data_IF_360044157209
#
_entry.id   IF_360044157209
#
_cell.length_a   1.000
_cell.length_b   1.000
_cell.length_c   1.000
_cell.angle_alpha   90.00
_cell.angle_beta   90.00
_cell.angle_gamma   90.00
#
_symmetry.space_group_name_H-M   'P 1'
#
loop_
_entity.id
_entity.type
_entity.pdbx_description
1 polymer ?
#
# COMPACT_ATOMS: atom_id res chain seq x y z
N UNK A 1 -18.92 18.02 11.29
CA UNK A 1 -18.71 16.42 11.23
C UNK A 1 -17.96 16.02 10.91
N UNK A 2 -16.84 15.71 12.37
CA UNK A 2 -15.65 15.53 12.23
C UNK A 2 -15.24 13.42 11.93
N UNK A 3 -15.04 13.73 10.63
CA UNK A 3 -14.52 11.70 10.55
C UNK A 3 -13.34 11.84 10.85
N UNK A 4 -13.00 10.94 11.74
CA UNK A 4 -12.00 10.15 11.75
C UNK A 4 -11.03 10.48 10.81
N UNK A 5 -10.04 11.50 10.24
CA UNK A 5 -8.91 11.50 10.01
C UNK A 5 -7.46 10.96 10.65
N UNK A 6 -7.70 9.66 10.35
CA UNK A 6 -6.27 8.72 11.37
C UNK A 6 -5.26 9.81 11.14
N UNK A 7 -4.31 10.01 12.10
CA UNK A 7 -3.25 10.62 11.62
C UNK A 7 -2.49 9.52 10.84
N UNK A 8 -2.52 9.28 9.90
CA UNK A 8 -1.28 8.20 9.31
C UNK A 8 -0.23 8.72 8.99
N UNK A 9 0.48 9.90 9.65
CA UNK A 9 1.89 10.71 10.09
C UNK A 9 2.17 11.22 11.50
N UNK A 10 1.07 10.63 12.10
CA UNK A 10 0.77 11.34 13.59
C UNK A 10 0.44 10.21 14.73
N UNK A 11 0.22 8.74 14.37
CA UNK A 11 -0.83 7.72 15.26
C UNK A 11 0.33 7.50 16.16
N UNK A 12 0.10 7.03 17.43
CA UNK A 12 0.89 6.05 18.32
C UNK A 12 0.94 5.27 17.21
N UNK A 13 1.78 4.70 16.73
CA UNK A 13 2.37 3.22 16.75
C UNK A 13 3.35 3.71 15.27
N UNK A 14 3.39 4.59 14.61
CA UNK A 14 4.15 4.96 13.38
C UNK A 14 5.49 5.09 14.01
N UNK A 15 6.35 3.92 14.28
CA UNK A 15 7.22 3.33 15.04
C UNK A 15 8.39 4.87 14.06
N UNK A 16 8.87 5.63 14.47
CA UNK A 16 10.10 6.00 14.30
C UNK A 16 11.31 4.92 13.77
N UNK A 17 12.18 4.62 13.17
CA UNK A 17 13.20 4.42 13.05
C UNK A 17 13.68 4.32 13.94
N UNK A 18 13.71 3.70 14.97
CA UNK A 18 14.99 3.08 16.26
C UNK A 18 16.04 2.51 15.65
N UNK A 19 16.27 3.64 14.98
CA UNK A 19 18.16 3.18 15.25
C UNK A 19 18.55 2.74 16.90
N UNK A 20 18.16 1.72 16.75
CA UNK A 20 19.06 0.75 18.11
C UNK A 20 20.75 0.80 17.60
N UNK A 21 21.39 1.56 18.81
CA UNK A 21 23.11 1.18 18.27
C UNK A 21 23.48 0.29 18.88
N UNK A 22 23.51 -0.71 18.49
CA UNK A 22 23.83 -2.01 18.89
C UNK A 22 25.32 -1.70 19.39
N UNK A 23 25.63 -2.45 20.67
CA UNK A 23 27.00 -1.60 21.14
C UNK A 23 26.67 -0.34 22.13
N UNK A 24 25.97 0.51 22.47
CA UNK A 24 25.83 1.49 23.24
C UNK A 24 25.57 1.42 24.53
N UNK A 25 25.86 1.40 25.32
CA UNK A 25 25.76 1.38 26.41
C UNK A 25 24.19 2.36 26.77
N UNK A 26 22.91 2.16 26.97
CA UNK A 26 21.84 2.41 27.42
C UNK A 26 22.08 3.93 28.50
N UNK A 27 21.68 5.07 28.15
CA UNK A 27 21.77 5.88 29.05
C UNK A 27 20.29 6.27 30.00
N UNK A 28 19.49 5.02 29.36
CA UNK A 28 18.13 4.90 30.17
C UNK A 28 17.88 4.31 31.40
N UNK A 29 18.18 5.35 32.69
CA UNK A 29 17.41 4.36 34.26
C UNK A 29 16.33 4.39 34.01
N UNK A 30 15.42 2.96 33.98
CA UNK A 30 14.31 2.74 34.50
C UNK A 30 13.99 1.20 34.26
N UNK A 31 13.26 0.49 34.98
CA UNK A 31 12.79 -0.60 34.74
C UNK A 31 12.43 -1.44 33.44
N UNK A 32 12.99 -2.18 32.48
CA UNK A 32 13.41 -2.67 31.53
C UNK A 32 11.94 -3.74 31.31
N UNK A 33 10.86 -3.23 30.73
CA UNK A 33 9.47 -4.12 30.54
C UNK A 33 10.09 -5.07 29.60
N UNK A 34 9.77 -6.43 29.60
CA UNK A 34 10.04 -7.07 28.92
C UNK A 34 8.76 -6.75 28.27
N UNK A 35 9.08 -6.97 27.07
CA UNK A 35 7.47 -7.29 26.41
C UNK A 35 7.41 -8.43 25.83
N UNK A 36 8.18 -9.36 26.07
CA UNK A 36 8.24 -10.53 25.17
C UNK A 36 6.87 -11.81 25.65
N UNK A 37 6.16 -11.08 26.13
CA UNK A 37 4.61 -11.58 26.41
C UNK A 37 4.66 -12.04 24.80
N UNK A 38 4.54 -13.29 24.45
CA UNK A 38 4.02 -13.45 22.86
C UNK A 38 2.25 -12.73 22.56
N UNK A 39 2.37 -11.42 21.80
CA UNK A 39 1.42 -10.95 21.62
C UNK A 39 0.36 -11.93 20.64
N UNK A 40 -0.61 -12.29 21.03
CA UNK A 40 -1.08 -13.00 20.19
C UNK A 40 -1.35 -12.08 19.23
N UNK A 41 -0.85 -12.34 17.90
CA UNK A 41 -1.37 -11.51 16.61
C UNK A 41 -2.59 -11.62 16.21
N UNK A 42 -3.58 -10.92 16.43
CA UNK A 42 -5.01 -11.31 15.74
C UNK A 42 -4.88 -10.62 14.64
N UNK A 43 -5.13 -11.32 13.68
CA UNK A 43 -4.65 -11.35 12.10
C UNK A 43 -6.01 -10.48 11.75
N UNK A 44 -5.52 -9.54 10.87
CA UNK A 44 -7.08 -9.35 10.38
C UNK A 44 -7.06 -9.18 8.83
N UNK A 45 -8.43 -9.79 8.19
CA UNK A 45 -8.68 -10.28 6.84
C UNK A 45 -8.81 -9.05 5.99
N UNK A 46 -9.32 -7.83 6.61
CA UNK A 46 -9.17 -6.18 5.73
C UNK A 46 -7.55 -6.05 5.45
N UNK A 47 -6.29 -6.47 6.52
CA UNK A 47 -5.23 -6.00 6.17
C UNK A 47 -4.28 -7.17 5.46
N UNK A 48 -4.95 -8.03 5.43
CA UNK A 48 -4.46 -9.52 4.14
C UNK A 48 -5.17 -8.95 2.80
N UNK A 49 -6.14 -8.65 2.58
CA UNK A 49 -6.88 -8.43 1.44
C UNK A 49 -5.84 -6.79 0.77
N UNK A 50 -5.75 -5.57 1.74
CA UNK A 50 -5.05 -4.57 1.94
C UNK A 50 -3.42 -5.05 0.77
N UNK A 51 -2.97 -5.99 1.77
CA UNK A 51 -1.45 -6.49 1.06
C UNK A 51 -1.65 -7.13 -0.20
N UNK A 52 -2.49 -8.12 -0.15
CA UNK A 52 -2.78 -8.92 -1.00
C UNK A 52 -3.03 -7.98 -2.72
N UNK A 53 -4.25 -7.21 -2.15
CA UNK A 53 -3.96 -5.77 -3.75
C UNK A 53 -2.79 -5.52 -4.37
N UNK A 54 -1.64 -4.67 -3.26
CA UNK A 54 -0.33 -4.59 -3.86
C UNK A 54 0.42 -5.76 -4.44
N UNK A 55 0.03 -7.01 -4.06
CA UNK A 55 1.44 -7.65 -4.70
C UNK A 55 0.26 -8.05 -5.71
N UNK A 56 -1.15 -8.49 -6.35
CA UNK A 56 -1.80 -7.91 -7.07
C UNK A 56 -1.33 -7.49 -8.34
N UNK A 57 -1.70 -5.77 -7.96
CA UNK A 57 -0.88 -5.07 -8.88
C UNK A 57 0.48 -5.02 -9.36
N UNK A 58 1.33 -5.29 -8.49
CA UNK A 58 2.87 -5.40 -8.75
C UNK A 58 2.89 -6.54 -9.49
N UNK A 59 2.23 -7.94 -9.59
CA UNK A 59 2.52 -8.66 -10.31
C UNK A 59 1.60 -8.97 -12.05
N UNK A 60 0.56 -7.75 -11.93
CA UNK A 60 -0.22 -7.33 -13.13
C UNK A 60 0.95 -6.04 -14.18
N UNK A 61 1.79 -5.53 -13.44
CA UNK A 61 2.78 -4.64 -13.59
C UNK A 61 3.89 -5.24 -14.14
N UNK A 62 3.92 -6.78 -13.72
CA UNK A 62 5.03 -7.36 -14.25
C UNK A 62 6.16 -7.05 -13.63
N UNK A 63 5.99 -7.08 -12.11
CA UNK A 63 7.07 -6.22 -10.81
C UNK A 63 7.39 -7.82 -10.16
N UNK A 64 8.56 -7.74 -9.50
CA UNK A 64 8.82 -8.69 -8.68
C UNK A 64 8.33 -8.57 -7.27
N UNK A 65 7.43 -9.35 -6.70
CA UNK A 65 7.15 -9.67 -5.23
C UNK A 65 8.45 -10.07 -4.55
N UNK A 66 9.09 -9.19 -3.73
CA UNK A 66 10.03 -10.14 -2.58
C UNK A 66 8.95 -11.28 -1.70
N UNK A 67 8.50 -10.03 -0.85
CA UNK A 67 7.53 -11.06 0.22
C UNK A 67 6.30 -9.92 0.10
N UNK A 68 4.85 -10.69 1.09
CA UNK A 68 3.88 -10.00 1.41
C UNK A 68 3.99 -10.41 3.04
N UNK A 69 3.97 -9.74 4.11
CA UNK A 69 3.60 -9.68 5.10
C UNK A 69 2.25 -8.99 5.73
N UNK A 70 1.39 -9.97 6.85
CA UNK A 70 0.28 -8.81 7.51
C UNK A 70 1.36 -8.81 9.13
N UNK A 71 1.96 -9.67 9.63
CA UNK A 71 2.65 -10.06 10.48
C UNK A 71 4.21 -9.86 11.04
N UNK A 72 4.70 -8.79 11.95
CA UNK A 72 3.52 -7.73 12.92
C UNK A 72 3.28 -6.37 12.09
N UNK A 73 3.32 -6.33 10.62
CA UNK A 73 2.78 -5.18 10.08
C UNK A 73 2.71 -5.69 8.40
N UNK A 74 1.05 -5.04 8.15
CA UNK A 74 0.98 -5.45 6.36
C UNK A 74 2.22 -4.54 5.72
N UNK A 75 2.99 -5.21 5.30
CA UNK A 75 3.43 -4.52 3.60
C UNK A 75 3.77 -5.90 2.92
N UNK A 76 3.24 -5.07 1.01
CA UNK A 76 4.36 -5.78 0.05
C UNK A 76 5.39 -4.83 0.14
N UNK A 77 6.30 -6.13 -0.48
CA UNK A 77 7.96 -5.94 -0.76
C UNK A 77 8.23 -6.33 -1.91
N UNK A 78 8.48 -5.34 -2.85
CA UNK A 78 9.29 -5.73 -4.08
C UNK A 78 10.25 -5.85 -4.16
N UNK A 79 11.31 -6.50 -4.55
CA UNK A 79 12.38 -7.09 -5.15
C UNK A 79 13.49 -5.65 -5.68
N UNK A 80 12.58 -4.80 -6.46
CA UNK A 80 13.43 -3.62 -7.16
C UNK A 80 12.08 -2.32 -7.13
N UNK A 81 12.19 -0.98 -6.51
CA UNK A 81 11.64 0.03 -7.13
C UNK A 81 10.31 -0.17 -8.54
N UNK A 82 9.82 0.43 -8.71
CA UNK A 82 9.16 0.36 -9.53
C UNK A 82 9.85 1.75 -10.67
N UNK A 83 10.30 1.14 -12.01
CA UNK A 83 10.83 2.10 -12.77
C UNK A 83 10.39 3.30 -13.07
N UNK A 84 8.86 2.80 -13.70
CA UNK A 84 7.80 3.92 -14.17
C UNK A 84 6.96 4.61 -12.83
N UNK A 85 7.00 5.88 -13.11
CA UNK A 85 6.09 6.45 -11.76
C UNK A 85 4.61 6.12 -11.83
N UNK A 86 3.82 6.08 -13.22
CA UNK A 86 2.45 5.29 -13.11
C UNK A 86 2.61 4.07 -12.48
N UNK A 87 3.52 3.24 -12.38
CA UNK A 87 3.32 2.15 -11.73
C UNK A 87 3.56 2.04 -10.24
N UNK A 88 4.54 3.53 -10.22
CA UNK A 88 4.30 3.33 -8.71
C UNK A 88 3.69 4.15 -8.12
N UNK A 89 2.45 4.88 -8.35
CA UNK A 89 1.21 5.47 -8.38
C UNK A 89 0.22 4.29 -8.02
N UNK A 90 -0.08 3.12 -9.39
CA UNK A 90 -0.98 2.01 -9.37
C UNK A 90 -0.77 1.13 -8.43
N UNK A 91 0.67 0.79 -7.90
CA UNK A 91 1.06 -0.11 -6.30
C UNK A 91 0.33 1.01 -5.43
N UNK A 92 1.03 2.15 -4.92
CA UNK A 92 0.17 2.39 -4.24
C UNK A 92 -1.20 2.78 -3.51
N UNK A 93 -1.98 3.37 -4.49
CA UNK A 93 -3.25 3.10 -4.65
C UNK A 93 -4.10 1.78 -4.38
N UNK A 94 -3.48 0.78 -4.67
CA UNK A 94 -4.11 -0.96 -5.02
C UNK A 94 -4.76 -1.20 -3.94
N UNK A 95 -3.97 -1.02 -2.35
CA UNK A 95 -4.54 -1.30 -0.94
C UNK A 95 -5.66 -0.49 -0.45
N UNK A 96 -5.27 0.82 -0.73
CA UNK A 96 -6.68 1.81 -0.51
C UNK A 96 -8.09 1.55 -1.39
N UNK A 97 -8.07 1.11 -2.43
CA UNK A 97 -9.00 0.90 -3.42
C UNK A 97 -9.84 -0.39 -3.10
N UNK A 98 -8.81 -1.12 -2.84
CA UNK A 98 -9.33 -3.04 -3.03
C UNK A 98 -10.23 -2.89 -1.01
N UNK A 99 -9.64 -1.95 -0.31
CA UNK A 99 -10.48 -1.51 0.90
C UNK A 99 -11.47 -0.80 0.87
N UNK A 100 -11.67 0.12 0.00
CA UNK A 100 -12.86 0.74 -0.64
C UNK A 100 -13.92 0.03 -1.15
N UNK A 101 -13.12 -1.13 -2.03
CA UNK A 101 -14.49 -1.74 -2.65
C UNK A 101 -15.30 -2.52 -1.68
N UNK A 102 -14.39 -3.25 -0.64
CA UNK A 102 -15.10 -3.99 0.23
C UNK A 102 -15.99 -3.94 0.90
N UNK A 103 -15.84 -2.15 0.89
CA UNK A 103 -17.02 -1.34 2.26
C UNK A 103 -18.51 -0.87 1.35
N UNK A 104 -18.80 -1.16 0.13
CA UNK A 104 -19.86 -1.30 -0.33
C UNK A 104 -20.24 0.22 -0.77
N UNK A 105 -18.85 0.86 -0.49
CA UNK A 105 -18.90 2.54 -0.85
C UNK A 105 -19.16 2.66 -2.50
N UNK A 106 -20.47 3.04 -3.21
CA UNK A 106 -20.42 3.26 -4.35
C UNK A 106 -19.53 4.14 -4.76
N UNK A 107 -18.38 3.88 -5.54
CA UNK A 107 -17.28 4.17 -5.49
C UNK A 107 -17.25 5.59 -6.61
N UNK A 108 -16.95 6.82 -5.42
CA UNK A 108 -16.64 7.69 -6.33
C UNK A 108 -15.06 7.96 -6.30
N UNK A 109 -14.40 8.11 -7.69
CA UNK A 109 -13.20 8.35 -7.68
C UNK A 109 -12.97 9.51 -6.56
N UNK A 110 -12.11 9.22 -5.60
CA UNK A 110 -12.29 10.16 -4.23
C UNK A 110 -11.93 9.48 -3.05
N UNK A 111 -11.90 8.33 -2.90
CA UNK A 111 -11.60 7.80 -1.79
C UNK A 111 -10.51 8.38 -0.77
N UNK A 112 -9.57 9.34 -1.70
CA UNK A 112 -8.33 10.23 -1.08
C UNK A 112 -8.82 11.38 -1.24
N UNK A 113 -8.77 12.22 0.00
CA UNK A 113 -8.75 13.84 -0.09
C UNK A 113 -7.81 14.76 -0.53
N UNK A 114 -7.98 14.23 -1.92
CA UNK A 114 -5.94 14.93 -2.73
C UNK A 114 -5.74 16.27 -2.17
N UNK A 115 -6.90 17.35 -1.67
CA UNK A 115 -6.23 18.73 -1.20
C UNK A 115 -5.83 18.62 -0.09
N UNK A 116 -6.12 17.42 1.16
CA UNK A 116 -5.33 17.63 2.17
C UNK A 116 -4.45 16.87 2.30
N UNK A 117 -4.04 15.72 1.53
CA UNK A 117 -2.59 14.60 1.25
C UNK A 117 -1.86 15.95 0.49
N UNK A 118 -2.10 16.30 -0.50
CA UNK A 118 -1.37 17.30 -1.28
C UNK A 118 -0.71 18.19 -0.58
N UNK A 119 -1.74 18.62 0.29
CA UNK A 119 -0.88 19.95 1.28
C UNK A 119 -0.30 19.60 2.22
N UNK A 120 -0.63 18.30 2.79
CA UNK A 120 0.59 17.30 3.88
C UNK A 120 1.99 17.37 2.97
N UNK A 121 2.12 16.83 1.75
CA UNK A 121 3.00 16.64 0.84
C UNK A 121 3.50 17.27 0.28
N UNK A 122 3.33 19.05 -0.21
CA UNK A 122 3.76 19.57 -0.08
C UNK A 122 4.35 20.52 0.93
N UNK A 123 3.85 20.24 2.47
CA UNK A 123 4.76 20.69 3.42
C UNK A 123 5.38 20.32 4.47
N UNK A 124 5.51 18.75 3.60
CA UNK A 124 6.67 18.04 3.88
C UNK A 124 6.38 17.60 5.28
N UNK A 125 4.89 17.39 5.88
CA UNK A 125 4.62 17.14 6.97
C UNK A 125 4.17 15.38 6.72
N UNK A 126 4.60 14.45 5.77
CA UNK A 126 4.30 13.26 5.11
C UNK A 126 5.13 12.59 4.39
N UNK A 127 4.79 11.36 3.71
CA UNK A 127 5.39 10.85 2.64
C UNK A 127 5.64 9.13 3.07
N UNK A 128 5.25 8.56 4.18
CA UNK A 128 5.45 7.22 3.93
C UNK A 128 4.50 6.23 3.58
N UNK A 129 2.89 6.43 3.93
CA UNK A 129 1.47 6.17 3.49
C UNK A 129 1.63 5.97 2.04
N UNK A 130 0.57 4.91 1.84
CA UNK A 130 0.08 4.63 0.09
C UNK A 130 -0.41 5.89 -0.24
N UNK A 131 -1.22 6.49 0.04
CA UNK A 131 -2.10 7.89 -0.17
C UNK A 131 -0.98 8.81 -0.46
N UNK A 132 -0.09 9.54 0.36
CA UNK A 132 0.95 10.13 0.32
C UNK A 132 2.33 9.83 -0.73
N UNK A 133 2.31 8.38 -0.99
CA UNK A 133 3.12 7.86 -1.99
C UNK A 133 2.67 9.14 -3.28
N UNK A 134 1.39 7.84 -3.64
CA UNK A 134 0.27 7.93 -4.82
C UNK A 134 0.56 9.84 -5.26
N UNK A 135 0.11 10.57 -4.29
CA UNK A 135 0.04 11.87 -4.36
C UNK A 135 1.45 12.83 -4.45
N UNK A 136 2.95 12.47 -3.60
CA UNK A 136 3.87 13.04 -4.13
C UNK A 136 4.02 12.75 -5.48
N UNK A 137 4.03 11.01 -5.79
CA UNK A 137 4.17 10.78 -7.51
C UNK A 137 3.71 11.59 -8.45
N UNK A 138 2.39 11.24 -8.11
CA UNK A 138 1.49 12.35 -9.06
C UNK A 138 2.14 13.91 -8.86
N UNK A 139 2.53 14.26 -8.31
CA UNK A 139 3.43 15.54 -8.40
C UNK A 139 4.51 16.09 -8.79
N UNK A 140 5.45 15.42 -8.68
CA UNK A 140 6.73 14.29 -9.59
C UNK A 140 5.91 14.41 -10.71
N UNK A 141 5.50 13.80 -11.17
CA UNK A 141 5.32 13.84 -12.68
C UNK A 141 4.40 15.32 -13.80
N UNK A 142 4.14 15.89 -12.23
CA UNK A 142 2.55 16.95 -13.10
C UNK A 142 3.55 18.09 -13.34
N UNK A 143 4.87 18.23 -12.13
CA UNK A 143 5.74 19.41 -11.72
C UNK A 143 5.23 19.59 -10.54
N UNK A 144 5.72 20.45 -9.59
CA UNK A 144 5.33 20.76 -8.00
C UNK A 144 4.69 22.27 -8.53
N UNK A 145 4.50 22.84 -9.20
CA UNK A 145 3.47 23.84 -9.59
C UNK A 145 2.21 23.83 -10.08
N UNK A 146 1.49 22.34 -10.72
CA UNK A 146 0.64 22.21 -11.00
C UNK A 146 -0.42 20.75 -10.17
N UNK A 147 -1.10 21.58 -9.51
CA UNK A 147 -1.71 20.82 -8.29
C UNK A 147 -3.11 19.81 -8.95
N UNK A 148 -3.72 20.32 -10.50
CA UNK A 148 -5.07 20.19 -11.68
C UNK A 148 -4.79 18.57 -12.05
N UNK A 149 -3.14 18.88 -12.43
CA UNK A 149 -2.34 18.01 -13.67
C UNK A 149 -2.01 16.46 -12.75
N UNK A 150 -1.53 16.71 -11.30
CA UNK A 150 -1.31 16.11 -10.27
C UNK A 150 -2.73 15.05 -10.48
N UNK A 151 -4.01 16.09 -9.84
CA UNK A 151 -4.72 15.40 -9.15
C UNK A 151 -5.17 14.43 -10.94
N UNK A 152 -5.32 15.37 -11.97
CA UNK A 152 -5.62 14.47 -12.98
C UNK A 152 -5.10 12.92 -13.66
N UNK A 153 -3.60 12.57 -13.16
CA UNK A 153 -2.33 12.02 -13.16
C UNK A 153 -3.19 10.79 -12.18
N UNK A 154 -3.24 11.13 -11.47
CA UNK A 154 -4.13 10.13 -10.04
C UNK A 154 -5.26 9.59 -10.56
N UNK A 155 -6.05 10.51 -10.36
CA UNK A 155 -7.52 10.05 -11.17
C UNK A 155 -7.14 9.13 -12.25
N UNK A 156 -6.52 9.28 -12.96
CA UNK A 156 -7.15 8.41 -14.20
C UNK A 156 -6.06 6.81 -14.19
N UNK A 157 -4.92 6.93 -13.32
CA UNK A 157 -4.41 5.67 -12.31
C UNK A 157 -5.42 4.92 -11.23
N UNK A 158 -5.57 5.62 -10.81
CA UNK A 158 -6.97 5.27 -9.88
C UNK A 158 -8.07 4.17 -10.49
N UNK A 159 -8.48 5.30 -11.79
CA UNK A 159 -9.39 4.97 -12.55
C UNK A 159 -9.39 3.59 -13.27
N UNK A 160 -8.11 3.29 -14.10
CA UNK A 160 -7.05 1.84 -14.61
C UNK A 160 -7.34 0.82 -12.92
N UNK A 161 -6.74 1.05 -11.90
CA UNK A 161 -6.50 0.03 -11.16
C UNK A 161 -8.05 -0.15 -10.75
N UNK A 162 -8.68 0.83 -10.27
CA UNK A 162 -10.47 0.12 -10.09
C UNK A 162 -11.20 -0.66 -10.96
N UNK A 163 -10.92 -0.44 -12.53
CA UNK A 163 -11.40 -1.04 -13.55
C UNK A 163 -10.61 -2.54 -13.64
N UNK A 164 -9.03 -2.53 -12.83
CA UNK A 164 -8.37 -4.12 -13.36
C UNK A 164 -9.11 -4.86 -12.22
N UNK A 165 -9.03 -4.28 -10.78
CA UNK A 165 -9.78 -4.90 -9.42
C UNK A 165 -10.95 -5.67 -9.20
N UNK A 166 -11.68 -4.88 -10.33
CA UNK A 166 -13.17 -4.99 -10.62
C UNK A 166 -13.27 -6.46 -11.01
N UNK A 167 -12.32 -7.08 -11.94
CA UNK A 167 -12.49 -8.39 -12.31
C UNK A 167 -12.18 -9.21 -11.79
N UNK A 168 -13.56 -10.40 -11.85
CA UNK A 168 -13.85 -11.60 -11.41
C UNK A 168 -12.62 -12.09 -10.58
N UNK A 169 -11.50 -12.70 -12.01
CA UNK A 169 -10.63 -13.49 -11.66
C UNK A 169 -9.09 -12.77 -10.89
N UNK A 170 -9.19 -11.05 -10.89
CA UNK A 170 -8.37 -10.27 -10.41
C UNK A 170 -8.54 -10.60 -8.57
N UNK A 171 -10.18 -10.51 -8.57
CA UNK A 171 -11.16 -10.15 -7.15
C UNK A 171 -10.23 -12.27 -6.35
N UNK A 172 -10.72 -13.03 -7.19
CA UNK A 172 -10.32 -13.87 -6.45
C UNK A 172 -8.72 -13.96 -6.37
N UNK A 173 -7.74 -13.62 -7.30
CA UNK A 173 -6.29 -13.47 -6.88
C UNK A 173 -5.86 -12.53 -5.76
N UNK A 174 -6.87 -11.69 -5.53
CA UNK A 174 -6.94 -10.64 -4.16
C UNK A 174 -6.80 -12.03 -2.91
N UNK A 175 -8.14 -12.27 -3.04
CA UNK A 175 -8.69 -12.96 -2.15
C UNK A 175 -8.01 -14.63 -1.74
N UNK A 176 -7.42 -15.25 -2.31
CA UNK A 176 -6.35 -16.55 -2.73
C UNK A 176 -5.25 -15.96 -1.81
N UNK A 177 -4.89 -15.17 -2.12
CA UNK A 177 -3.50 -14.77 -1.57
C UNK A 177 -3.85 -14.47 0.10
N UNK A 178 -5.29 -13.18 0.33
CA UNK A 178 -5.51 -12.78 1.77
C UNK A 178 -5.50 -14.37 2.41
N UNK A 179 -6.07 -15.30 2.15
CA UNK A 179 -6.32 -16.31 2.62
C UNK A 179 -5.43 -17.00 3.24
N UNK A 180 -4.11 -17.63 1.78
CA UNK A 180 -2.81 -17.62 2.43
C UNK A 180 -2.16 -16.73 3.29
N UNK A 181 -2.03 -15.46 3.36
CA UNK A 181 -1.84 -14.73 4.29
C UNK A 181 -2.27 -14.87 5.85
N UNK A 182 -3.83 -14.85 6.00
CA UNK A 182 -4.34 -15.00 6.97
C UNK A 182 -3.63 -16.36 7.77
N UNK A 183 -3.20 -17.46 6.97
CA UNK A 183 -3.11 -18.65 7.32
C UNK A 183 -1.25 -19.06 8.33
N UNK A 184 -0.49 -18.24 6.93
CA UNK A 184 0.82 -18.08 7.65
C UNK A 184 1.52 -16.69 8.09
N UNK A 185 0.60 -15.66 8.07
CA UNK A 185 1.06 -13.90 8.62
C UNK A 185 1.96 -13.81 6.94
N UNK A 186 2.61 -14.78 6.43
CA UNK A 186 3.81 -14.25 5.22
C UNK A 186 3.60 -15.55 4.15
N UNK A 187 3.74 -14.60 3.08
CA UNK A 187 3.58 -15.14 1.88
C UNK A 187 5.28 -14.42 0.89
N UNK A 188 6.11 -15.71 0.62
CA UNK A 188 7.30 -15.30 -0.22
C UNK A 188 7.09 -15.29 -1.65
N UNK A 189 7.68 -14.46 -2.24
CA UNK A 189 7.92 -13.74 -3.56
C UNK A 189 7.65 -14.87 -4.39
N UNK A 190 7.95 -16.09 -4.50
CA UNK A 190 7.67 -17.24 -5.01
C UNK A 190 6.43 -17.79 -5.39
N UNK A 191 5.92 -17.99 -4.00
CA UNK A 191 4.88 -18.74 -3.80
C UNK A 191 3.18 -17.20 -3.82
N UNK A 192 3.89 -15.79 -3.74
CA UNK A 192 2.80 -15.05 -4.07
C UNK A 192 2.50 -15.31 -5.45
N UNK A 193 3.57 -15.34 -6.19
CA UNK A 193 3.62 -15.40 -7.95
C UNK A 193 2.92 -16.56 -8.18
N UNK A 194 2.89 -17.67 -7.71
CA UNK A 194 2.39 -19.43 -8.12
C UNK A 194 1.07 -18.83 -7.58
N UNK A 195 0.32 -18.32 -6.66
CA UNK A 195 -0.98 -17.92 -6.34
C UNK A 195 -1.44 -17.18 -7.37
N UNK A 196 -1.02 -16.29 -7.74
CA UNK A 196 -1.54 -15.01 -8.44
C UNK A 196 -1.32 -15.59 -9.97
N UNK A 197 -0.35 -16.34 -11.09
CA UNK A 197 -0.42 -16.52 -11.74
C UNK A 197 -1.81 -17.73 -12.24
N UNK A 198 -2.12 -18.65 -11.07
CA UNK A 198 -2.91 -19.26 -11.39
C UNK A 198 -4.20 -18.69 -11.93
N UNK A 199 -4.71 -17.05 -11.62
CA UNK A 199 -5.61 -16.26 -11.83
C UNK A 199 -5.39 -15.34 -12.81
N UNK A 200 -4.44 -14.56 -13.17
CA UNK A 200 -3.98 -13.32 -13.30
C UNK A 200 -2.39 -13.50 -14.03
N UNK A 201 -2.55 -13.06 -15.40
CA UNK A 201 -1.03 -12.84 -15.95
C UNK A 201 -0.61 -12.19 -15.49
N UNK A 202 1.35 -12.09 -15.46
CA UNK A 202 2.22 -11.30 -15.46
C UNK A 202 2.30 -9.83 -16.26
N UNK A 203 2.32 -8.97 -16.23
CA UNK A 203 2.05 -7.94 -16.68
C UNK A 203 0.98 -7.50 -17.73
N UNK A 204 -0.18 -8.25 -17.12
CA UNK A 204 -1.56 -8.07 -17.69
C UNK A 204 -1.92 -6.69 -17.52
N UNK A 205 -1.78 -5.57 -16.75
CA UNK A 205 -2.00 -4.12 -16.58
C UNK A 205 -1.25 -3.17 -16.76
N UNK A 206 -2.04 -2.78 -18.37
CA UNK A 206 -0.93 -1.65 -19.19
C UNK A 206 -1.99 -0.75 -18.62
N UNK A 207 -0.80 0.34 -17.82
CA UNK A 207 -0.86 2.03 -17.87
C UNK A 207 -1.15 2.78 -19.14
N UNK A 208 -2.25 3.69 -19.58
CA UNK A 208 -1.90 4.54 -20.13
C UNK A 208 -1.30 5.38 -20.32
N UNK A 209 -0.32 5.89 -20.76
CA UNK A 209 0.80 7.03 -20.52
C UNK A 209 0.16 8.06 -20.25
N UNK A 210 1.26 8.65 -19.11
CA UNK A 210 1.07 9.77 -18.50
C UNK A 210 1.68 10.63 -18.54
N UNK A 211 2.21 10.94 -19.90
CA UNK A 211 2.85 11.95 -20.27
C UNK A 211 1.84 13.57 -20.16
#
# INVERSE_FOLDING_TARGET
MDVHYRLCCGAPGASPALSETVDGQSTWNGPVVDLSSPQTIVRDFSTARHEAAHAVIAHSLGLSVKSVHIDPVGICRLVKAPGDRGHSIAFSVAGPLSDAMRGGWRMRTGTLDFEIVSRRVLACWGGHCDDCQAVRTAHVIAGSGNPTHAFRILRRIERQVVDFLRNPEVEEAVEKLAVALMSAGTVGGEGAHEILGRHVAPGSLTLTNTR
#
